data_IF_987866041631
#
_entry.id   IF_987866041631
#
_cell.length_a   1.000
_cell.length_b   1.000
_cell.length_c   1.000
_cell.angle_alpha   90.00
_cell.angle_beta   90.00
_cell.angle_gamma   90.00
#
_symmetry.space_group_name_H-M   'P 1'
#
loop_
_entity.id
_entity.type
_entity.pdbx_description
1 polymer ?
#
# COMPACT_ATOMS: atom_id res chain seq x y z
N UNK A 1 -8.67 -8.13 6.68
CA UNK A 1 -7.63 -7.48 7.66
C UNK A 1 -9.05 -7.38 8.27
N UNK A 2 -9.62 -7.24 8.97
CA UNK A 2 -10.95 -7.49 9.79
C UNK A 2 -10.71 -6.45 11.18
N UNK A 3 -9.83 -6.49 11.68
CA UNK A 3 -9.32 -5.82 12.77
C UNK A 3 -8.73 -4.39 12.70
N UNK A 4 -7.95 -4.25 10.94
CA UNK A 4 -7.40 -3.05 10.74
C UNK A 4 -9.12 -2.06 10.32
N UNK A 5 -9.72 -3.15 9.54
CA UNK A 5 -11.58 -2.29 8.68
C UNK A 5 -11.64 -2.27 9.73
N UNK A 6 -12.08 -2.35 11.28
CA UNK A 6 -12.90 -1.53 12.25
C UNK A 6 -12.02 -0.83 13.31
N UNK A 7 -10.81 -0.86 12.97
CA UNK A 7 -10.03 0.47 13.30
C UNK A 7 -10.38 1.58 12.50
N UNK A 8 -10.86 1.79 11.69
CA UNK A 8 -10.58 3.23 10.51
C UNK A 8 -12.09 2.81 9.69
N UNK A 9 -13.57 2.60 9.78
CA UNK A 9 -14.47 2.15 9.73
C UNK A 9 -15.02 3.43 9.02
N UNK A 10 -14.98 4.37 8.92
CA UNK A 10 -15.05 5.58 7.85
C UNK A 10 -14.45 5.73 6.83
N UNK A 11 -13.17 5.43 7.26
CA UNK A 11 -12.18 5.11 5.65
C UNK A 11 -12.58 3.86 4.98
N UNK A 12 -13.11 3.10 5.14
CA UNK A 12 -13.48 1.47 4.68
C UNK A 12 -14.65 2.18 3.85
N UNK A 13 -15.60 2.89 4.46
CA UNK A 13 -17.16 3.07 3.87
C UNK A 13 -16.52 4.23 2.70
N UNK A 14 -16.15 5.03 2.78
CA UNK A 14 -15.46 6.25 2.15
C UNK A 14 -14.91 5.04 0.80
N UNK A 15 -13.97 4.49 1.07
CA UNK A 15 -13.34 3.96 0.02
C UNK A 15 -13.92 3.12 -0.71
N UNK A 16 -14.96 2.18 -0.06
CA UNK A 16 -15.95 1.41 -0.98
C UNK A 16 -17.26 1.94 -1.39
N UNK A 17 -17.71 3.72 -1.25
CA UNK A 17 -18.41 3.98 -1.34
C UNK A 17 -17.62 5.09 -3.09
N UNK A 18 -16.66 5.84 -2.73
CA UNK A 18 -16.12 6.44 -3.89
C UNK A 18 -14.67 6.23 -4.64
N UNK A 19 -14.03 4.86 -4.45
CA UNK A 19 -13.80 4.88 -5.12
C UNK A 19 -13.85 3.92 -6.41
N UNK A 20 -13.57 4.26 -7.76
CA UNK A 20 -14.21 3.32 -8.93
C UNK A 20 -12.88 2.24 -9.05
N UNK A 21 -13.73 1.20 -9.67
CA UNK A 21 -12.54 0.37 -9.90
C UNK A 21 -12.16 -0.25 -9.10
N UNK A 22 -12.29 -0.47 -7.83
CA UNK A 22 -11.73 -0.64 -6.67
C UNK A 22 -10.74 -2.08 -6.91
N UNK A 23 -9.51 -2.19 -6.44
CA UNK A 23 -8.45 -3.27 -6.76
C UNK A 23 -8.50 -4.08 -5.30
N UNK A 24 -9.38 -3.54 -4.35
CA UNK A 24 -9.29 -4.58 -2.89
C UNK A 24 -8.32 -4.73 -2.23
N UNK A 25 -6.82 -3.65 -2.67
CA UNK A 25 -5.67 -3.14 -1.81
C UNK A 25 -5.99 -1.66 -1.44
N UNK A 26 -5.83 -1.32 -0.21
CA UNK A 26 -5.82 -0.25 0.52
C UNK A 26 -5.59 -0.15 1.85
N UNK A 27 -4.39 0.96 2.04
CA UNK A 27 -3.41 0.55 3.57
C UNK A 27 -2.89 2.23 3.64
N UNK A 28 -2.44 2.50 5.03
CA UNK A 28 -1.05 3.52 5.06
C UNK A 28 -0.50 3.50 4.96
N UNK A 29 0.26 4.31 4.70
CA UNK A 29 2.14 3.93 4.54
C UNK A 29 2.72 5.17 5.12
N UNK A 30 3.46 4.99 6.35
CA UNK A 30 4.08 5.72 6.89
C UNK A 30 5.77 5.51 6.80
N UNK A 31 6.02 6.99 6.83
CA UNK A 31 7.53 6.72 5.98
C UNK A 31 8.59 8.04 7.16
N UNK A 32 9.42 7.71 7.74
CA UNK A 32 10.24 8.45 8.68
C UNK A 32 11.10 9.43 8.08
N UNK A 33 11.37 10.76 8.86
CA UNK A 33 11.96 11.40 8.63
C UNK A 33 13.54 11.17 8.02
N UNK A 34 13.96 11.44 6.85
CA UNK A 34 15.18 11.07 6.27
C UNK A 34 15.32 10.20 5.36
N UNK A 35 13.83 9.26 5.25
CA UNK A 35 13.49 7.84 4.31
C UNK A 35 13.72 8.20 2.98
N UNK A 36 14.54 7.58 2.24
CA UNK A 36 14.31 7.22 1.09
C UNK A 36 13.95 5.68 0.41
N UNK A 37 12.72 5.91 -0.12
CA UNK A 37 12.37 4.69 -0.83
C UNK A 37 13.10 4.59 -1.88
N UNK A 38 13.89 3.61 -2.53
CA UNK A 38 14.93 3.32 -3.52
C UNK A 38 14.35 3.31 -4.39
N UNK A 39 14.40 3.28 -5.75
CA UNK A 39 13.49 3.33 -7.44
C UNK A 39 13.30 1.31 -7.34
N UNK A 40 12.17 1.76 -7.67
CA UNK A 40 12.03 -0.09 -8.12
C UNK A 40 9.96 0.11 -8.81
N UNK A 41 9.64 -1.09 -9.33
CA UNK A 41 8.95 -1.65 -9.62
C UNK A 41 7.71 -2.14 -9.15
N UNK A 42 6.16 -1.62 -9.26
CA UNK A 42 5.30 -2.99 -8.90
C UNK A 42 5.19 -3.97 -9.87
N UNK A 43 4.90 -5.33 -9.59
CA UNK A 43 4.75 -6.38 -9.64
C UNK A 43 3.18 -6.64 -11.42
N UNK A 44 2.67 -5.63 -11.56
CA UNK A 44 2.43 -5.49 -12.44
C UNK A 44 1.37 -4.34 -12.93
N UNK A 45 1.08 -4.25 -14.13
CA UNK A 45 0.33 -3.08 -15.15
C UNK A 45 -1.40 -3.49 -15.13
N UNK A 46 -1.50 -4.24 -14.31
CA UNK A 46 -3.44 -4.56 -14.41
C UNK A 46 -3.65 -3.00 -13.01
N UNK A 47 -3.12 -2.67 -12.60
CA UNK A 47 -3.74 -1.51 -12.00
C UNK A 47 -2.95 -0.47 -11.84
N UNK A 48 -3.58 0.69 -11.54
CA UNK A 48 -3.00 1.86 -11.11
C UNK A 48 -3.29 2.36 -9.41
N UNK A 49 -1.95 3.09 -8.75
CA UNK A 49 -1.86 3.56 -7.64
C UNK A 49 -2.37 5.03 -7.18
N UNK A 50 -3.05 4.75 -6.39
CA UNK A 50 -3.28 6.62 -5.76
C UNK A 50 -2.73 6.68 -4.44
N UNK A 51 -2.11 7.94 -4.40
CA UNK A 51 -1.36 8.32 -3.09
C UNK A 51 -2.52 9.39 -2.50
N UNK A 52 -2.83 9.11 -1.63
CA UNK A 52 -3.52 10.16 -0.65
C UNK A 52 -2.55 10.84 0.12
N UNK A 53 -1.72 11.32 0.44
CA UNK A 53 -1.40 12.08 1.40
C UNK A 53 -1.83 12.60 2.64
N UNK A 54 -1.59 12.10 4.18
CA UNK A 54 -2.81 12.96 5.03
C UNK A 54 -2.34 13.42 5.78
N UNK A 55 -0.82 13.77 6.83
CA UNK A 55 -0.34 14.43 7.72
C UNK A 55 1.73 14.05 7.08
N UNK A 56 1.75 14.89 7.68
CA UNK A 56 3.42 14.74 7.73
C UNK A 56 4.37 14.50 6.21
N UNK A 57 3.64 15.54 5.42
CA UNK A 57 4.28 15.71 4.04
C UNK A 57 5.20 16.35 3.33
N UNK A 58 5.45 17.52 4.25
CA UNK A 58 6.42 18.66 4.59
C UNK A 58 7.61 18.01 3.77
N UNK A 59 8.23 18.20 2.73
CA UNK A 59 9.41 17.45 2.40
C UNK A 59 9.08 16.28 1.60
N UNK A 60 8.15 16.19 1.32
CA UNK A 60 7.60 14.82 0.98
C UNK A 60 7.65 14.96 -1.11
N UNK A 61 8.83 14.08 -1.76
CA UNK A 61 8.38 13.78 -3.51
C UNK A 61 8.23 12.43 -3.58
N UNK A 62 7.75 11.77 -4.90
CA UNK A 62 7.84 11.18 -5.93
C UNK A 62 7.85 11.23 -6.81
N UNK A 63 8.82 10.32 -7.39
CA UNK A 63 8.80 10.16 -8.69
C UNK A 63 8.39 9.47 -9.43
N UNK A 64 8.16 9.34 -10.19
CA UNK A 64 7.08 7.95 -11.35
C UNK A 64 8.24 8.22 -13.43
N UNK A 65 8.72 7.51 -13.69
CA UNK A 65 9.72 7.65 -14.61
C UNK A 65 9.76 8.88 -14.94
N UNK A 66 9.83 9.89 -15.34
CA UNK A 66 10.56 10.90 -15.66
C UNK A 66 10.03 12.44 -14.66
N UNK A 67 8.95 12.11 -14.08
CA UNK A 67 7.97 13.10 -13.70
C UNK A 67 8.34 13.13 -12.37
N UNK A 68 8.82 14.35 -11.39
CA UNK A 68 8.94 13.98 -9.89
C UNK A 68 7.88 15.21 -9.05
N UNK A 69 7.30 14.91 -8.20
CA UNK A 69 5.92 15.92 -8.09
C UNK A 69 6.16 15.78 -6.43
N UNK A 70 6.24 17.35 -5.77
CA UNK A 70 6.14 17.35 -4.26
C UNK A 70 4.60 16.83 -4.05
N UNK A 71 4.81 15.92 -3.08
CA UNK A 71 3.47 16.02 -2.26
C UNK A 71 2.79 16.65 -1.77
N UNK A 72 1.07 16.28 -1.43
CA UNK A 72 0.75 17.59 -0.46
C UNK A 72 -0.46 17.25 0.00
N UNK A 73 -0.77 17.38 1.19
CA UNK A 73 -1.77 17.00 1.70
C UNK A 73 -3.23 17.05 1.29
N UNK A 74 -4.33 16.58 1.09
CA UNK A 74 -5.81 16.20 0.56
C UNK A 74 -5.26 16.44 -0.76
N UNK A 75 -4.18 15.93 -1.26
CA UNK A 75 -4.45 15.80 -3.11
C UNK A 75 -3.94 14.86 -3.14
N UNK A 76 -4.89 14.09 -4.11
CA UNK A 76 -4.25 12.95 -4.81
C UNK A 76 -3.43 12.80 -5.72
N UNK A 77 -2.62 11.30 -6.13
CA UNK A 77 -1.39 11.75 -6.82
C UNK A 77 -1.68 10.12 -7.80
N UNK A 78 -2.05 9.98 -8.70
CA UNK A 78 -2.34 8.43 -9.01
C UNK A 78 -1.55 8.37 -10.24
N UNK A 79 -0.88 7.28 -10.72
CA UNK A 79 0.14 6.35 -11.09
C UNK A 79 0.15 4.83 -11.58
N UNK A 80 0.82 4.58 -12.87
CA UNK A 80 1.09 3.41 -12.77
C UNK A 80 2.37 3.16 -12.30
N UNK A 81 2.30 2.29 -10.97
CA UNK A 81 3.44 1.99 -10.70
C UNK A 81 4.19 0.46 -10.74
N UNK A 82 3.30 0.20 -12.09
CA UNK A 82 4.67 -0.78 -13.04
C UNK A 82 5.65 -0.17 -14.08
N UNK A 83 5.74 1.26 -13.79
CA UNK A 83 6.94 2.17 -14.49
C UNK A 83 7.69 2.19 -12.57
N UNK A 84 9.07 2.62 -13.13
CA UNK A 84 9.78 3.14 -12.15
C UNK A 84 9.75 4.10 -11.50
N UNK A 85 9.43 4.01 -10.06
CA UNK A 85 9.08 5.01 -9.02
C UNK A 85 10.16 4.84 -7.82
N UNK A 86 10.14 5.86 -6.99
CA UNK A 86 10.68 6.09 -6.00
C UNK A 86 10.18 7.29 -5.33
N UNK A 87 10.56 7.82 -3.81
CA UNK A 87 10.40 8.45 -2.79
C UNK A 87 10.79 8.94 -1.90
N UNK A 88 11.03 10.19 -1.15
CA UNK A 88 12.02 10.63 -0.38
C UNK A 88 10.71 11.04 0.55
N UNK A 89 11.60 11.57 2.02
CA UNK A 89 10.98 12.42 2.49
C UNK A 89 12.21 13.35 3.31
N UNK A 90 12.29 14.49 3.07
CA UNK A 90 13.15 15.12 3.87
C UNK A 90 12.30 15.76 5.08
N UNK A 91 11.27 15.66 5.70
CA UNK A 91 10.44 16.19 6.30
C UNK A 91 11.14 15.79 7.97
N UNK A 92 10.69 16.46 8.71
CA UNK A 92 10.91 16.30 10.18
C UNK A 92 10.17 15.63 11.11
N UNK A 93 8.58 15.41 10.36
CA UNK A 93 7.72 14.70 11.03
C UNK A 93 7.24 13.38 10.34
N UNK A 94 6.80 12.30 10.87
CA UNK A 94 6.26 10.84 10.10
C UNK A 94 5.73 11.66 8.49
N UNK A 95 5.93 11.03 7.61
CA UNK A 95 4.67 10.87 7.01
C UNK A 95 3.54 9.98 6.83
N UNK A 96 2.26 10.33 6.56
CA UNK A 96 1.27 9.04 6.26
C UNK A 96 0.74 9.00 5.25
N UNK A 97 0.55 8.29 4.40
CA UNK A 97 0.18 8.49 2.88
C UNK A 97 -0.88 7.36 2.99
N UNK A 98 -2.33 7.61 3.11
CA UNK A 98 -3.33 6.74 2.57
C UNK A 98 -3.17 6.00 1.18
N UNK A 99 -2.78 4.72 0.72
CA UNK A 99 -2.97 4.69 -0.43
C UNK A 99 -4.16 3.07 -0.85
N UNK A 100 -4.55 3.16 -1.87
CA UNK A 100 -5.24 2.42 -2.42
C UNK A 100 -5.43 2.21 -4.27
N UNK A 101 -5.54 1.09 -4.48
CA UNK A 101 -4.80 0.68 -5.93
C UNK A 101 -6.63 0.32 -6.62
N UNK A 102 -6.54 0.96 -8.14
CA UNK A 102 -7.48 0.84 -9.09
C UNK A 102 -7.28 -0.27 -10.17
N UNK A 103 -8.62 -0.98 -10.39
CA UNK A 103 -8.12 -1.93 -11.67
C UNK A 103 -7.77 -0.85 -13.17
N UNK A 104 -7.22 -1.00 -14.16
CA UNK A 104 -6.39 -0.02 -15.09
C UNK A 104 -7.77 0.03 -15.57
N UNK A 105 -8.34 1.51 -16.63
CA UNK A 105 -9.29 1.60 -17.17
C UNK A 105 -9.52 1.08 -18.31
N UNK A 106 -8.32 0.51 -19.07
CA UNK A 106 -8.20 0.30 -19.97
C UNK A 106 -9.05 -1.39 -20.10
N UNK A 107 -8.94 -2.16 -18.97
CA UNK A 107 -9.35 -3.01 -18.42
C UNK A 107 -10.75 -3.30 -18.82
N UNK A 108 -11.36 -4.38 -19.85
CA UNK A 108 -13.15 -4.09 -19.26
C UNK A 108 -13.15 -5.17 -17.91
N UNK A 109 -14.52 -5.15 -18.16
CA UNK A 109 -15.54 -5.57 -16.74
C UNK A 109 -14.81 -7.24 -16.83
N UNK A 110 -15.13 -8.19 -17.76
CA UNK A 110 -14.53 -9.37 -18.15
C UNK A 110 -13.25 -9.55 -17.97
N UNK A 111 -12.61 -8.43 -18.09
CA UNK A 111 -10.81 -9.09 -18.12
C UNK A 111 -10.94 -8.23 -16.96
N UNK A 112 -11.52 -7.56 -15.73
CA UNK A 112 -11.31 -7.58 -14.25
C UNK A 112 -12.22 -8.60 -13.59
N UNK A 113 -13.31 -9.57 -13.88
CA UNK A 113 -13.40 -10.86 -14.01
C UNK A 113 -12.41 -11.75 -13.10
N UNK A 114 -12.38 -12.21 -14.73
CA UNK A 114 -11.37 -13.26 -15.03
C UNK A 114 -9.98 -12.97 -14.19
N UNK A 115 -9.25 -11.79 -14.02
CA UNK A 115 -8.17 -11.20 -13.30
C UNK A 115 -8.21 -11.55 -11.97
N UNK A 116 -9.28 -11.15 -11.10
CA UNK A 116 -9.87 -11.49 -10.32
C UNK A 116 -10.07 -12.73 -9.90
N UNK A 117 -10.54 -13.61 -10.50
CA UNK A 117 -11.14 -15.05 -10.31
C UNK A 117 -9.38 -15.69 -10.24
N UNK A 118 -8.59 -15.28 -11.13
CA UNK A 118 -7.14 -16.34 -11.20
C UNK A 118 -6.38 -15.43 -9.96
N UNK A 119 -6.42 -14.43 -9.38
CA UNK A 119 -5.56 -13.43 -8.56
C UNK A 119 -5.95 -14.62 -6.94
N UNK A 120 -7.14 -14.41 -7.06
CA UNK A 120 -8.17 -15.89 -5.94
C UNK A 120 -7.33 -16.91 -6.14
N UNK A 121 -7.38 -17.50 -6.90
CA UNK A 121 -7.26 -18.72 -7.05
C UNK A 121 -5.87 -19.07 -6.77
N UNK A 122 -4.82 -18.70 -8.15
CA UNK A 122 -3.82 -18.64 -7.24
C UNK A 122 -3.17 -18.29 -5.56
N UNK A 123 -4.09 -17.26 -4.68
CA UNK A 123 -3.75 -17.57 -3.64
C UNK A 123 -4.03 -18.59 -2.70
N UNK A 124 -5.34 -19.24 -3.09
CA UNK A 124 -5.63 -20.27 -2.58
C UNK A 124 -4.81 -21.40 -3.27
N UNK A 125 -4.74 -21.73 -3.88
CA UNK A 125 -3.44 -22.79 -3.64
C UNK A 125 -2.54 -22.63 -3.56
N UNK A 126 -1.93 -21.20 -3.04
CA UNK A 126 -0.57 -20.78 -2.35
C UNK A 126 -0.62 -21.21 -0.60
N UNK A 127 -2.17 -20.78 -0.27
CA UNK A 127 -1.93 -21.11 0.73
C UNK A 127 -2.36 -22.70 1.04
N UNK A 128 -2.67 -23.46 -0.01
CA UNK A 128 -3.35 -25.18 0.34
C UNK A 128 -1.34 -25.57 0.46
N UNK A 129 -0.38 -24.67 -0.98
CA UNK A 129 0.94 -25.55 -0.47
C UNK A 129 1.40 -25.49 0.97
N UNK A 130 1.67 -24.03 1.19
CA UNK A 130 1.83 -23.80 2.30
C UNK A 130 1.18 -24.44 3.41
N UNK A 131 0.32 -25.04 3.70
CA UNK A 131 -0.69 -25.92 4.63
C UNK A 131 0.14 -27.04 4.76
N UNK A 132 0.43 -27.52 3.76
CA UNK A 132 1.62 -29.15 4.19
C UNK A 132 3.12 -28.86 3.82
N UNK A 133 3.38 -27.65 4.50
CA UNK A 133 5.09 -27.57 4.22
C UNK A 133 5.36 -27.19 5.96
N UNK A 134 5.46 -28.19 5.84
CA UNK A 134 5.94 -27.73 7.90
C UNK A 134 7.53 -26.95 7.55
N UNK A 135 7.84 -26.26 6.87
CA UNK A 135 9.11 -25.46 7.45
C UNK A 135 8.61 -24.40 7.54
N UNK A 136 9.42 -24.01 8.42
CA UNK A 136 9.13 -22.63 9.57
C UNK A 136 9.91 -21.42 8.76
N UNK A 137 9.79 -21.27 7.32
CA UNK A 137 10.13 -20.38 6.70
C UNK A 137 9.18 -19.99 5.51
N UNK A 138 8.10 -20.06 5.07
CA UNK A 138 7.30 -19.94 4.43
C UNK A 138 5.88 -18.42 5.06
N UNK A 139 6.01 -17.59 3.75
CA UNK A 139 5.66 -16.39 3.93
C UNK A 139 4.06 -16.44 5.22
N UNK A 140 3.62 -17.40 5.35
CA UNK A 140 2.35 -17.46 6.13
C UNK A 140 2.68 -17.46 7.92
N UNK A 141 3.83 -18.48 7.95
CA UNK A 141 4.53 -19.15 8.70
C UNK A 141 5.40 -17.33 9.54
N UNK A 142 5.93 -16.75 8.62
CA UNK A 142 6.74 -15.21 8.93
C UNK A 142 5.58 -13.79 9.69
N UNK A 143 4.45 -14.15 8.93
CA UNK A 143 3.56 -13.59 9.46
C UNK A 143 3.05 -13.78 10.79
N UNK A 144 2.65 -14.73 10.45
CA UNK A 144 2.11 -15.37 12.20
C UNK A 144 2.90 -15.15 13.32
N UNK A 145 4.77 -15.58 12.91
CA UNK A 145 5.49 -15.44 14.24
C UNK A 145 5.63 -13.60 14.32
N UNK A 146 5.83 -13.09 12.99
CA UNK A 146 6.19 -11.46 13.05
C UNK A 146 4.51 -10.54 14.39
N UNK A 147 3.50 -11.52 14.06
CA UNK A 147 2.73 -10.84 14.59
C UNK A 147 2.60 -9.82 15.72
N UNK A 148 3.22 -10.58 16.87
CA UNK A 148 3.39 -9.80 17.93
C UNK A 148 4.62 -9.36 18.54
N UNK A 149 5.58 -9.47 17.39
CA UNK A 149 6.98 -8.83 17.89
C UNK A 149 6.99 -7.77 18.21
N UNK A 150 5.69 -6.71 17.78
CA UNK A 150 5.69 -5.45 17.91
C UNK A 150 4.68 -5.14 19.54
N UNK A 151 6.02 -4.60 20.54
CA UNK A 151 5.09 -4.53 22.16
C UNK A 151 4.31 -2.95 22.50
N UNK A 152 4.58 -2.61 21.16
CA UNK A 152 3.08 -0.91 21.14
C UNK A 152 3.64 -0.67 19.83
N UNK A 153 2.69 0.33 19.74
CA UNK A 153 2.22 1.07 18.44
C UNK A 153 3.00 2.45 18.25
N UNK A 154 4.18 3.12 18.98
CA UNK A 154 5.17 3.70 19.10
C UNK A 154 6.19 3.90 17.86
N UNK A 155 6.46 2.87 17.36
CA UNK A 155 7.83 3.20 16.90
C UNK A 155 7.50 3.24 15.43
N UNK A 156 6.40 4.02 14.80
CA UNK A 156 5.90 5.06 13.48
C UNK A 156 6.09 6.14 13.89
N UNK A 157 6.32 6.54 15.34
CA UNK A 157 5.48 8.32 15.89
C UNK A 157 7.07 8.52 16.21
N UNK A 158 7.64 9.44 15.43
CA UNK A 158 8.64 10.37 15.66
C UNK A 158 8.29 11.52 16.41
N UNK A 159 8.50 11.36 17.99
CA UNK A 159 8.53 12.26 19.26
C UNK A 159 9.86 13.06 19.08
N UNK A 160 9.50 14.26 18.70
CA UNK A 160 10.79 15.08 18.48
C UNK A 160 11.02 15.42 19.86
N UNK A 161 12.31 15.61 20.00
CA UNK A 161 12.74 15.92 21.54
C UNK A 161 12.33 17.03 21.77
N UNK A 162 11.44 16.80 22.57
CA UNK A 162 11.32 18.39 23.71
C UNK A 162 12.90 18.60 24.05
#
# INVERSE_FOLDING_TARGET
>A
FDENCQKCPKTVELIERVVPRQYKHAFFSALNPGTHVVQHTGPTNKKLRCHLPVVGVEGSRLRVGDVVEEQRAGKCYVFDDSFEHEAWHDGSETRIVLLFDLWHPDLSDKEVQFLDYLQKSRLKAEKHMSAGDDSDENFFSLLSKTRDMLKDNSWWVNKGSE
#
